data_IF_533419608587
#
_entry.id   IF_533419608587
#
_cell.length_a   1.000
_cell.length_b   1.000
_cell.length_c   1.000
_cell.angle_alpha   90.00
_cell.angle_beta   90.00
_cell.angle_gamma   90.00
#
_symmetry.space_group_name_H-M   'P 1'
#
loop_
_entity.id
_entity.type
_entity.pdbx_description
1 polymer ?
#
# COMPACT_ATOMS: atom_id res chain seq x y z
N UNK A 1 -11.39 24.37 13.95
CA UNK A 1 -12.76 24.23 13.91
C UNK A 1 -13.29 23.30 12.83
N UNK A 2 -12.43 23.47 11.60
CA UNK A 2 -12.66 22.08 10.67
C UNK A 2 -12.37 21.07 11.29
N UNK A 3 -10.94 21.01 11.78
CA UNK A 3 -10.99 19.98 12.35
C UNK A 3 -11.54 19.68 13.92
N UNK A 4 -12.42 20.22 14.59
CA UNK A 4 -13.44 19.87 15.25
C UNK A 4 -14.60 19.52 14.51
N UNK A 5 -15.27 19.71 13.56
CA UNK A 5 -16.21 19.16 12.68
C UNK A 5 -15.48 17.91 12.40
N UNK A 6 -14.45 17.97 11.83
CA UNK A 6 -13.92 16.41 11.33
C UNK A 6 -13.98 15.51 12.38
N UNK A 7 -13.37 15.95 13.65
CA UNK A 7 -13.51 15.07 14.64
C UNK A 7 -14.70 14.94 15.13
N UNK A 8 -15.83 15.66 15.58
CA UNK A 8 -17.08 15.62 15.86
C UNK A 8 -17.98 14.60 14.85
N UNK A 9 -17.44 14.77 13.66
CA UNK A 9 -18.27 13.29 12.51
C UNK A 9 -17.09 12.48 12.41
N UNK A 10 -16.07 12.05 12.72
CA UNK A 10 -15.44 10.87 12.96
C UNK A 10 -16.06 10.28 14.38
N UNK A 11 -16.28 10.53 15.53
CA UNK A 11 -16.74 10.31 16.69
C UNK A 11 -18.10 9.55 16.37
N UNK A 12 -18.86 9.71 15.55
CA UNK A 12 -20.34 9.65 15.16
C UNK A 12 -20.34 8.86 13.76
N UNK A 13 -20.62 7.61 13.65
CA UNK A 13 -20.44 6.62 12.46
C UNK A 13 -22.07 6.61 12.10
N UNK A 14 -23.23 7.13 12.62
CA UNK A 14 -24.42 7.30 12.00
C UNK A 14 -24.01 8.41 11.28
N UNK A 15 -23.83 9.69 11.51
CA UNK A 15 -23.60 11.04 10.88
C UNK A 15 -22.64 10.82 9.86
N UNK A 16 -21.53 9.78 10.14
CA UNK A 16 -20.65 9.62 8.55
C UNK A 16 -21.54 8.49 7.12
N UNK A 17 -22.37 7.74 8.23
CA UNK A 17 -22.95 7.05 7.29
C UNK A 17 -24.32 8.21 6.33
N UNK A 18 -25.11 8.87 7.22
CA UNK A 18 -26.04 9.87 6.57
C UNK A 18 -25.32 10.81 5.83
N UNK A 19 -24.08 11.27 5.97
CA UNK A 19 -23.56 11.91 5.04
C UNK A 19 -23.23 11.27 3.91
N UNK A 20 -22.61 9.92 3.99
CA UNK A 20 -22.68 9.10 2.55
C UNK A 20 -23.71 8.83 1.90
N UNK A 21 -24.93 8.63 2.67
CA UNK A 21 -26.23 8.11 1.59
C UNK A 21 -26.61 9.49 1.32
N UNK A 22 -26.45 11.08 2.15
CA UNK A 22 -26.90 11.90 1.57
C UNK A 22 -26.42 12.27 0.34
N UNK A 23 -24.95 11.70 -0.09
CA UNK A 23 -24.58 12.04 -1.49
C UNK A 23 -24.47 10.86 -2.54
N UNK A 24 -25.39 10.06 -2.14
CA UNK A 24 -25.39 8.52 -3.05
C UNK A 24 -24.24 7.36 -3.13
N UNK A 25 -23.45 7.41 -1.65
CA UNK A 25 -22.35 6.71 -2.16
C UNK A 25 -22.53 5.69 -1.90
N UNK A 26 -21.78 4.19 -3.04
CA UNK A 26 -22.58 2.88 -2.96
C UNK A 26 -22.48 2.07 -2.02
N UNK A 27 -22.84 1.14 -1.87
CA UNK A 27 -22.91 0.32 -0.72
C UNK A 27 -21.83 0.44 0.60
N UNK A 28 -22.64 0.64 1.59
CA UNK A 28 -22.08 1.41 3.14
C UNK A 28 -22.01 0.23 4.03
N UNK A 29 -20.76 -0.18 4.40
CA UNK A 29 -20.97 -1.33 5.49
C UNK A 29 -20.03 -0.58 6.84
N UNK A 30 -20.71 -0.58 7.78
CA UNK A 30 -20.05 0.02 9.40
C UNK A 30 -20.01 -1.55 10.42
N UNK A 31 -18.54 -1.99 10.74
CA UNK A 31 -18.52 -2.01 11.81
C UNK A 31 -17.66 -1.40 12.78
N UNK A 32 -16.92 -2.06 14.25
CA UNK A 32 -16.61 -1.07 15.17
C UNK A 32 -15.46 -0.62 14.66
N UNK A 33 -15.05 -0.45 13.72
CA UNK A 33 -13.85 0.18 13.80
C UNK A 33 -13.72 0.83 12.18
N UNK A 34 -14.11 1.27 11.40
CA UNK A 34 -14.14 1.43 10.49
C UNK A 34 -16.11 1.59 9.78
N UNK A 35 -16.04 2.42 8.64
CA UNK A 35 -17.01 2.37 7.46
C UNK A 35 -16.39 2.23 6.43
N UNK A 36 -17.05 1.27 5.30
CA UNK A 36 -16.51 1.12 3.86
C UNK A 36 -17.43 0.87 3.30
N UNK A 37 -17.12 1.63 1.98
CA UNK A 37 -18.27 2.23 0.90
C UNK A 37 -17.61 1.92 -0.36
N UNK A 38 -18.02 1.66 -1.53
CA UNK A 38 -18.21 1.31 -2.67
C UNK A 38 -18.49 2.93 -3.58
N UNK A 39 -17.66 3.51 -4.72
CA UNK A 39 -17.41 4.24 -5.54
C UNK A 39 -18.75 4.23 -5.94
N UNK A 40 -20.08 5.37 -7.05
CA UNK A 40 -21.28 5.32 -7.73
C UNK A 40 -20.87 4.78 -8.67
N UNK A 41 -19.69 4.68 -9.57
CA UNK A 41 -19.42 4.01 -10.88
C UNK A 41 -18.99 2.74 -11.12
N UNK A 42 -18.65 2.01 -9.82
CA UNK A 42 -18.29 0.99 -9.82
C UNK A 42 -18.80 0.22 -8.22
N UNK A 43 -20.25 0.12 -8.74
CA UNK A 43 -21.26 -0.55 -7.77
C UNK A 43 -20.98 -1.79 -7.61
N UNK A 44 -20.37 -2.52 -8.41
CA UNK A 44 -20.08 -4.15 -8.49
C UNK A 44 -18.67 -4.68 -7.66
N UNK A 45 -17.54 -3.18 -7.74
CA UNK A 45 -16.25 -3.58 -7.11
C UNK A 45 -15.91 -3.31 -5.46
N UNK A 46 -17.14 -4.08 -5.15
CA UNK A 46 -16.09 -4.40 -3.71
C UNK A 46 -16.12 -2.61 -2.73
N UNK A 47 -15.97 -3.01 -1.72
CA UNK A 47 -16.02 -1.74 -0.19
C UNK A 47 -14.23 -1.31 -0.45
N UNK A 48 -13.78 -0.47 -1.77
CA UNK A 48 -12.68 -0.09 -1.72
C UNK A 48 -12.26 1.12 -1.00
N UNK A 49 -13.09 1.77 -0.45
CA UNK A 49 -12.68 3.10 1.03
C UNK A 49 -13.42 3.07 1.65
N UNK A 50 -11.99 3.36 2.91
CA UNK A 50 -12.77 3.44 4.12
C UNK A 50 -12.06 4.14 4.72
N UNK A 51 -12.98 4.62 6.16
CA UNK A 51 -12.89 5.59 7.06
C UNK A 51 -12.32 4.85 8.27
N UNK A 52 -11.68 5.21 9.16
CA UNK A 52 -11.24 4.36 10.49
C UNK A 52 -11.99 5.47 11.04
N UNK A 53 -12.04 4.76 12.72
CA UNK A 53 -12.41 5.67 13.86
C UNK A 53 -12.04 5.81 14.76
N UNK A 54 -10.99 5.01 15.07
CA UNK A 54 -9.27 5.30 16.04
C UNK A 54 -8.53 5.83 15.26
N UNK A 55 -7.87 6.90 15.77
CA UNK A 55 -6.77 7.85 15.23
C UNK A 55 -7.05 8.83 14.12
N UNK A 56 -7.90 9.23 13.46
CA UNK A 56 -9.13 9.47 12.79
C UNK A 56 -9.36 10.63 13.01
N UNK A 57 -8.83 11.76 14.01
CA UNK A 57 -8.98 13.17 14.17
C UNK A 57 -9.73 13.79 12.57
N UNK A 58 -9.23 13.61 11.73
CA UNK A 58 -9.53 14.48 10.84
C UNK A 58 -10.24 13.58 9.51
N UNK A 59 -11.13 12.65 10.06
CA UNK A 59 -12.20 12.03 9.34
C UNK A 59 -11.66 11.46 7.89
N UNK A 60 -10.49 11.12 7.82
CA UNK A 60 -9.90 10.67 6.69
C UNK A 60 -10.43 9.46 5.79
N UNK A 61 -11.01 9.79 4.77
CA UNK A 61 -10.99 8.75 3.51
C UNK A 61 -9.84 8.45 3.33
N UNK A 62 -9.34 6.73 3.48
CA UNK A 62 -8.85 5.90 2.75
C UNK A 62 -9.19 5.23 1.08
N UNK A 63 -8.85 5.78 0.33
CA UNK A 63 -9.65 5.15 -1.46
C UNK A 63 -8.31 4.09 -1.79
N UNK A 64 -8.28 2.55 -1.62
CA UNK A 64 -7.67 1.82 -2.16
C UNK A 64 -7.14 1.70 -3.64
N UNK A 65 -8.48 2.00 -4.29
CA UNK A 65 -7.63 1.88 -5.49
C UNK A 65 -7.21 3.01 -6.19
N UNK A 66 -7.08 4.64 -5.92
CA UNK A 66 -6.35 5.20 -5.89
C UNK A 66 -5.17 5.90 -5.17
N UNK A 67 -4.75 4.87 -4.01
CA UNK A 67 -3.96 5.39 -2.73
C UNK A 67 -4.29 6.75 -2.22
N UNK A 68 -5.47 7.18 -2.29
CA UNK A 68 -5.36 8.36 -2.37
C UNK A 68 -5.85 8.80 -1.02
N UNK A 69 -5.66 9.84 0.15
CA UNK A 69 -5.84 9.86 1.22
C UNK A 69 -6.39 11.76 1.44
N UNK A 70 -7.77 11.71 1.67
CA UNK A 70 -8.61 13.10 1.82
C UNK A 70 -9.22 12.86 3.01
N UNK A 71 -9.26 14.19 3.68
CA UNK A 71 -10.56 14.53 4.85
C UNK A 71 -11.69 14.31 3.50
N UNK A 72 -12.70 13.59 4.73
CA UNK A 72 -14.10 13.60 3.91
C UNK A 72 -14.77 14.21 3.01
N UNK A 73 -14.66 15.92 3.46
CA UNK A 73 -15.27 16.93 2.94
C UNK A 73 -14.62 16.87 1.89
N UNK A 74 -13.69 17.30 1.70
CA UNK A 74 -12.34 17.24 0.51
C UNK A 74 -12.69 16.40 -0.49
N UNK A 75 -12.69 14.65 -0.33
CA UNK A 75 -13.47 14.08 -0.80
C UNK A 75 -14.65 13.91 -1.41
N UNK A 76 -15.65 14.30 -0.46
CA UNK A 76 -17.05 14.36 -1.27
C UNK A 76 -16.80 15.30 -2.44
N UNK A 77 -16.25 16.54 -2.14
CA UNK A 77 -15.59 17.70 -3.40
C UNK A 77 -15.28 17.32 -4.34
N UNK A 78 -14.53 16.27 -4.34
CA UNK A 78 -13.84 15.79 -5.67
C UNK A 78 -14.59 14.98 -6.25
N UNK A 79 -14.99 14.33 -5.47
CA UNK A 79 -15.86 12.84 -6.04
C UNK A 79 -17.19 13.26 -6.84
N UNK A 80 -17.94 13.84 -6.05
CA UNK A 80 -19.09 14.27 -6.18
C UNK A 80 -19.25 16.05 -7.38
N UNK A 81 -18.15 16.32 -7.35
CA UNK A 81 -18.16 17.59 -7.87
C UNK A 81 -19.44 18.98 -7.72
N UNK A 82 -19.21 19.04 -6.16
CA UNK A 82 -19.91 19.43 -5.19
C UNK A 82 -18.61 20.50 -4.70
N UNK A 83 -19.08 21.61 -3.97
CA UNK A 83 -18.35 23.02 -3.54
C UNK A 83 -18.21 22.76 -2.52
N UNK A 84 -17.47 22.97 -1.62
CA UNK A 84 -16.86 22.69 -0.13
C UNK A 84 -18.07 23.48 0.87
N UNK A 85 -18.42 25.07 0.64
CA UNK A 85 -19.01 25.08 1.39
C UNK A 85 -20.52 24.40 1.38
N UNK A 86 -21.30 24.18 0.55
CA UNK A 86 -22.46 23.15 0.68
C UNK A 86 -22.07 21.78 1.20
N UNK A 87 -21.07 21.18 1.08
CA UNK A 87 -20.44 19.79 1.71
C UNK A 87 -20.75 20.64 2.84
N UNK A 88 -19.93 21.19 3.69
CA UNK A 88 -19.59 21.94 4.81
C UNK A 88 -20.89 22.31 5.69
N UNK A 89 -21.76 22.67 5.41
CA UNK A 89 -23.62 22.89 5.64
C UNK A 89 -24.00 21.69 5.51
N UNK A 90 -23.94 20.75 4.78
CA UNK A 90 -24.78 19.61 5.25
C UNK A 90 -24.14 18.62 6.41
N UNK A 91 -22.79 18.97 6.24
CA UNK A 91 -22.08 18.22 7.25
C UNK A 91 -22.64 18.99 8.57
N UNK A 92 -22.85 20.22 9.30
CA UNK A 92 -22.93 21.37 10.09
C UNK A 92 -24.66 20.68 10.40
N UNK A 93 -25.32 20.56 9.36
CA UNK A 93 -26.76 20.21 9.58
C UNK A 93 -26.94 18.71 10.19
N UNK A 94 -26.58 17.83 9.91
CA UNK A 94 -26.12 16.36 9.81
C UNK A 94 -25.58 16.48 11.77
N UNK A 95 -24.96 16.88 12.29
CA UNK A 95 -24.36 16.94 13.76
C UNK A 95 -25.06 18.32 14.42
N UNK A 96 -26.02 18.57 13.66
CA UNK A 96 -27.09 19.67 14.25
C UNK A 96 -25.85 20.73 14.94
N UNK A 97 -24.99 21.30 14.44
CA UNK A 97 -24.40 22.54 14.68
C UNK A 97 -25.13 23.51 14.21
N UNK A 98 -25.08 24.56 15.40
CA UNK A 98 -25.80 26.10 14.77
C UNK A 98 -25.10 27.03 14.03
N UNK A 99 -25.87 27.24 13.20
CA UNK A 99 -25.58 28.42 12.25
C UNK A 99 -24.22 29.31 12.39
N UNK A 100 -24.76 29.82 13.73
CA UNK A 100 -23.65 31.04 14.47
C UNK A 100 -22.53 30.32 14.57
N UNK A 101 -22.32 29.20 14.43
CA UNK A 101 -20.92 28.88 14.77
C UNK A 101 -19.92 29.39 13.34
N UNK A 102 -19.47 30.81 13.71
CA UNK A 102 -18.85 30.83 13.11
C UNK A 102 -16.67 30.82 12.95
N UNK A 103 -16.39 31.16 11.97
CA UNK A 103 -14.86 30.21 12.63
C UNK A 103 -14.43 31.49 12.92
N UNK A 104 -13.55 31.43 14.39
CA UNK A 104 -13.12 32.56 14.68
C UNK A 104 -11.60 32.84 13.70
N UNK A 105 -11.73 34.09 13.06
CA UNK A 105 -10.70 34.30 12.31
C UNK A 105 -9.40 34.42 12.99
N UNK A 106 -8.52 33.30 12.62
CA UNK A 106 -7.12 32.87 12.87
C UNK A 106 -6.53 34.19 11.93
N UNK A 107 -6.07 35.17 12.32
CA UNK A 107 -5.34 36.34 11.57
C UNK A 107 -4.03 35.25 10.87
N UNK A 108 -3.61 35.16 9.59
CA UNK A 108 -2.84 34.45 8.99
C UNK A 108 -1.27 34.68 9.59
N UNK A 109 -0.94 34.02 10.59
CA UNK A 109 0.71 34.35 10.71
C UNK A 109 1.33 34.14 9.62
N UNK A 110 1.97 35.32 8.62
CA UNK A 110 2.09 35.71 7.43
C UNK A 110 3.55 34.26 7.07
N UNK A 111 3.76 33.52 8.09
CA UNK A 111 5.16 32.30 7.83
C UNK A 111 4.35 30.71 8.67
N UNK A 112 2.94 30.91 9.47
CA UNK A 112 2.71 30.01 10.08
C UNK A 112 2.65 28.88 9.37
N UNK A 113 1.97 28.70 8.29
CA UNK A 113 1.91 27.90 7.66
C UNK A 113 3.00 27.46 6.68
N UNK A 114 3.89 28.07 6.39
CA UNK A 114 5.56 27.27 6.05
C UNK A 114 6.56 26.39 7.02
N UNK A 115 6.00 27.16 8.43
CA UNK A 115 6.48 26.77 9.21
C UNK A 115 5.99 25.04 10.03
N UNK A 116 4.76 25.14 9.49
CA UNK A 116 4.40 23.98 10.47
C UNK A 116 4.57 22.86 9.12
N UNK A 117 4.36 23.17 7.88
CA UNK A 117 5.04 22.15 7.07
C UNK A 117 6.61 21.92 6.73
N UNK A 118 7.26 22.73 7.66
CA UNK A 118 8.74 22.49 8.18
C UNK A 118 8.84 21.76 8.98
N UNK A 119 8.19 21.85 10.11
CA UNK A 119 8.20 21.16 11.44
C UNK A 119 7.21 19.64 11.91
N UNK A 120 5.89 20.10 10.87
CA UNK A 120 4.76 18.98 11.44
C UNK A 120 5.12 17.92 10.35
N UNK A 121 6.15 18.00 9.53
CA UNK A 121 6.86 16.79 8.37
C UNK A 121 7.59 15.48 9.32
N UNK A 122 7.27 15.33 10.69
CA UNK A 122 8.00 14.17 11.00
C UNK A 122 6.39 13.21 10.65
N UNK A 123 6.62 12.23 9.96
CA UNK A 123 5.77 11.31 9.61
C UNK A 123 5.46 10.52 10.84
N UNK A 124 4.77 10.51 11.93
CA UNK A 124 4.84 9.93 13.19
C UNK A 124 5.78 8.26 12.64
N UNK A 125 6.53 8.06 13.51
CA UNK A 125 7.65 6.67 13.32
C UNK A 125 6.74 5.66 13.12
N UNK A 126 7.18 4.68 12.27
CA UNK A 126 6.10 3.67 11.79
C UNK A 126 6.14 2.80 12.91
N UNK A 127 5.37 2.54 13.80
CA UNK A 127 4.94 1.61 14.33
C UNK A 127 5.42 0.25 14.09
N UNK A 128 6.68 -0.12 15.17
CA UNK A 128 7.01 -1.30 15.28
C UNK A 128 6.63 -2.43 16.44
N UNK A 129 6.80 -3.72 16.20
CA UNK A 129 6.70 -4.93 17.17
C UNK A 129 8.21 -5.68 17.34
N UNK A 130 8.14 -6.07 18.60
CA UNK A 130 9.28 -6.75 18.73
C UNK A 130 9.35 -8.24 18.28
N UNK A 131 10.13 -8.70 18.08
CA UNK A 131 10.49 -10.10 17.87
C UNK A 131 9.53 -10.95 18.41
N UNK A 132 9.41 -10.68 19.58
CA UNK A 132 8.42 -12.03 20.35
C UNK A 132 7.31 -12.22 19.74
N UNK A 133 6.67 -11.42 18.75
CA UNK A 133 5.35 -11.29 18.31
C UNK A 133 5.23 -12.81 17.06
N UNK A 134 6.41 -13.47 16.66
CA UNK A 134 6.41 -14.12 15.88
C UNK A 134 6.25 -15.48 16.54
N UNK A 135 6.68 -15.28 17.94
CA UNK A 135 6.52 -16.65 19.12
C UNK A 135 5.42 -17.43 18.33
N UNK A 136 4.12 -16.52 18.57
CA UNK A 136 2.25 -17.40 18.63
C UNK A 136 2.55 -17.97 17.24
N UNK A 137 3.27 -18.02 16.48
CA UNK A 137 3.39 -18.86 14.48
C UNK A 137 4.64 -20.19 15.21
N UNK A 138 4.25 -21.26 14.50
CA UNK A 138 5.13 -22.42 14.33
C UNK A 138 6.50 -21.77 13.37
N UNK A 139 7.40 -21.86 13.28
CA UNK A 139 8.38 -21.39 12.78
C UNK A 139 9.08 -22.63 11.53
N UNK A 140 8.28 -22.61 10.96
CA UNK A 140 8.06 -23.53 9.74
C UNK A 140 7.61 -22.90 8.32
N UNK A 141 8.83 -23.86 7.47
CA UNK A 141 8.62 -23.68 5.58
C UNK A 141 7.22 -24.43 5.52
N UNK A 142 6.50 -23.77 4.58
CA UNK A 142 5.72 -24.19 4.21
C UNK A 142 5.27 -25.10 2.88
N UNK A 143 4.72 -26.13 2.72
CA UNK A 143 5.05 -26.76 1.25
C UNK A 143 4.42 -26.20 -0.06
N UNK A 144 3.34 -25.37 0.48
CA UNK A 144 2.51 -25.09 -0.72
C UNK A 144 3.38 -23.51 -1.40
N UNK A 145 4.38 -23.08 -0.72
CA UNK A 145 5.27 -21.99 -1.22
C UNK A 145 6.61 -22.63 -1.87
N UNK A 146 7.05 -24.41 -1.21
CA UNK A 146 8.01 -24.82 -1.64
C UNK A 146 7.90 -25.15 -3.01
N UNK A 147 6.27 -25.58 -3.21
CA UNK A 147 5.75 -25.67 -4.76
C UNK A 147 5.80 -25.10 -5.55
N UNK A 148 5.34 -23.92 -5.14
CA UNK A 148 5.29 -22.51 -5.31
C UNK A 148 6.93 -21.61 -5.75
N UNK A 149 7.87 -22.77 -6.03
CA UNK A 149 9.48 -21.97 -6.27
C UNK A 149 9.92 -21.29 -5.11
N UNK A 150 9.82 -21.57 -3.84
CA UNK A 150 10.50 -20.63 -2.97
C UNK A 150 10.77 -21.63 -2.44
N UNK A 151 12.11 -21.60 -1.77
CA UNK A 151 12.94 -22.81 -1.62
C UNK A 151 12.69 -22.57 0.35
N UNK A 152 12.70 -23.97 0.96
CA UNK A 152 13.05 -23.76 2.17
C UNK A 152 14.19 -22.86 3.11
N UNK A 153 14.90 -22.59 2.85
CA UNK A 153 16.26 -21.93 2.90
C UNK A 153 15.59 -20.37 2.74
N UNK A 154 15.49 -19.79 1.52
CA UNK A 154 14.49 -18.81 1.63
C UNK A 154 13.62 -18.21 2.49
N UNK A 155 12.37 -19.52 2.49
CA UNK A 155 11.37 -19.22 3.57
C UNK A 155 11.99 -19.05 4.99
N UNK A 156 12.99 -19.99 5.76
CA UNK A 156 13.45 -19.63 6.78
C UNK A 156 14.27 -18.47 6.92
N UNK A 157 14.73 -17.64 6.18
CA UNK A 157 15.66 -16.56 5.85
C UNK A 157 14.69 -15.72 5.63
N UNK A 158 13.36 -15.19 5.78
CA UNK A 158 12.52 -14.28 5.80
C UNK A 158 11.41 -14.60 6.91
N UNK A 159 11.72 -15.37 7.71
CA UNK A 159 10.76 -15.50 9.14
C UNK A 159 9.59 -15.91 8.96
N UNK A 160 9.43 -16.90 7.47
CA UNK A 160 7.75 -17.55 7.40
C UNK A 160 7.67 -18.53 8.08
N UNK A 161 6.83 -18.28 9.10
CA UNK A 161 5.47 -18.99 9.91
C UNK A 161 4.49 -19.34 9.62
N UNK A 162 3.76 -20.62 9.90
CA UNK A 162 2.39 -20.86 9.98
C UNK A 162 1.86 -20.58 11.10
N UNK A 163 0.45 -20.52 10.94
CA UNK A 163 -0.66 -20.51 11.90
C UNK A 163 -1.45 -21.21 12.07
N UNK A 164 -1.33 -22.29 12.25
CA UNK A 164 -2.19 -23.55 12.69
C UNK A 164 -3.94 -23.16 12.97
N UNK A 165 -4.14 -21.75 13.53
CA UNK A 165 -5.01 -21.41 14.12
C UNK A 165 -5.91 -21.05 12.87
N UNK A 166 -4.97 -20.15 12.12
CA UNK A 166 -6.16 -19.11 10.88
C UNK A 166 -5.84 -20.37 9.44
N UNK A 167 -4.86 -21.51 9.76
CA UNK A 167 -4.75 -22.39 8.76
C UNK A 167 -3.89 -21.12 7.69
N UNK A 168 -2.94 -20.46 7.77
CA UNK A 168 -2.55 -19.37 6.96
C UNK A 168 -0.81 -19.13 7.02
N UNK A 169 -0.09 -18.99 5.80
CA UNK A 169 1.13 -18.42 5.88
C UNK A 169 1.22 -17.52 6.26
N UNK A 170 2.25 -16.94 7.09
CA UNK A 170 2.30 -16.09 7.91
C UNK A 170 4.17 -15.25 7.47
N UNK A 171 4.14 -14.11 7.26
CA UNK A 171 5.66 -13.76 6.45
C UNK A 171 5.57 -12.19 7.50
N UNK A 172 6.51 -11.91 8.16
CA UNK A 172 6.60 -10.64 8.72
C UNK A 172 7.22 -9.33 7.69
N UNK A 173 6.50 -8.08 7.90
CA UNK A 173 6.97 -6.77 7.08
C UNK A 173 7.73 -6.29 8.06
N UNK A 174 9.78 -5.97 7.27
CA UNK A 174 10.65 -5.21 8.48
C UNK A 174 10.34 -3.58 7.68
N UNK A 175 11.06 -2.84 8.37
CA UNK A 175 11.11 -1.38 7.73
C UNK A 175 13.21 -1.83 7.96
N UNK A 176 13.73 -0.53 7.23
CA UNK A 176 15.00 -0.50 6.83
C UNK A 176 16.19 -0.63 8.11
N UNK A 177 15.21 -0.58 9.36
CA UNK A 177 16.23 -1.14 10.21
C UNK A 177 15.67 -2.83 11.05
N UNK A 178 15.26 -3.01 10.58
CA UNK A 178 14.92 -4.38 10.15
C UNK A 178 14.19 -4.84 11.06
N UNK A 179 13.45 -4.17 11.95
CA UNK A 179 11.88 -3.94 12.86
C UNK A 179 10.79 -4.36 11.96
N UNK A 180 9.99 -4.79 12.71
CA UNK A 180 9.05 -5.55 12.21
C UNK A 180 7.59 -4.70 12.41
N UNK A 181 7.30 -3.92 10.91
CA UNK A 181 6.03 -3.24 10.97
C UNK A 181 4.95 -3.63 11.19
N UNK A 182 4.47 -4.81 10.16
CA UNK A 182 3.38 -5.87 10.06
C UNK A 182 3.76 -7.16 9.94
N UNK A 183 2.84 -7.73 10.02
CA UNK A 183 2.67 -8.98 9.57
C UNK A 183 1.66 -9.61 8.99
N UNK A 184 1.62 -10.36 7.51
CA UNK A 184 0.79 -10.21 6.39
C UNK A 184 0.81 -11.69 6.23
N UNK A 185 -0.17 -12.29 6.13
CA UNK A 185 -1.00 -13.80 5.95
C UNK A 185 -1.39 -14.33 4.61
N UNK A 186 -1.18 -15.34 3.85
CA UNK A 186 -1.60 -16.11 2.92
C UNK A 186 -2.66 -17.34 3.53
N UNK A 187 -3.76 -17.51 3.23
CA UNK A 187 -4.53 -18.71 3.22
C UNK A 187 -3.99 -19.62 2.84
N UNK A 188 -3.61 -20.65 3.36
CA UNK A 188 -2.82 -21.81 3.05
C UNK A 188 -3.72 -22.89 2.31
N UNK A 189 -3.66 -22.49 0.94
CA UNK A 189 -5.09 -23.28 0.24
C UNK A 189 -6.16 -22.50 -0.39
N UNK A 190 -7.35 -22.92 -0.82
CA UNK A 190 -8.25 -21.88 -1.42
C UNK A 190 -8.83 -21.63 0.00
N UNK A 191 -9.24 -20.44 -0.10
CA UNK A 191 -10.00 -19.70 1.08
C UNK A 191 -11.15 -20.18 0.73
N UNK A 192 -12.03 -20.55 1.85
CA UNK A 192 -13.02 -20.53 1.73
C UNK A 192 -14.13 -19.20 1.44
N UNK A 193 -15.10 -19.51 1.22
CA UNK A 193 -16.10 -18.64 0.28
C UNK A 193 -16.29 -17.23 1.24
N UNK A 194 -16.13 -16.13 0.72
CA UNK A 194 -16.13 -14.44 1.54
C UNK A 194 -14.91 -14.64 2.34
N UNK A 195 -14.14 -15.16 2.16
CA UNK A 195 -12.54 -15.14 3.48
C UNK A 195 -11.63 -14.58 2.28
N UNK A 196 -11.08 -13.55 2.52
CA UNK A 196 -9.91 -13.11 1.97
C UNK A 196 -8.96 -13.99 1.78
N UNK A 197 -7.88 -14.09 0.43
CA UNK A 197 -6.48 -15.00 0.46
C UNK A 197 -5.70 -14.28 1.19
N UNK A 198 -5.73 -13.15 1.60
CA UNK A 198 -4.23 -11.93 1.85
C UNK A 198 -5.22 -11.77 3.38
N UNK A 199 -4.70 -11.55 4.33
CA UNK A 199 -4.84 -10.94 5.52
C UNK A 199 -3.68 -10.03 6.41
N UNK A 200 -4.02 -9.24 7.48
CA UNK A 200 -3.54 -8.84 8.19
C UNK A 200 -3.63 -9.52 9.55
N UNK A 201 -2.80 -10.09 10.15
CA UNK A 201 -3.28 -10.09 11.77
C UNK A 201 -2.32 -9.26 12.68
N UNK A 202 -1.42 -8.47 12.05
CA UNK A 202 -1.29 -7.44 12.78
C UNK A 202 -0.82 -6.27 11.73
N UNK A 203 -1.61 -5.41 11.72
CA UNK A 203 -1.44 -4.20 10.82
C UNK A 203 -0.75 -3.10 10.89
N UNK A 204 0.03 -2.53 9.96
CA UNK A 204 0.86 -1.52 9.64
C UNK A 204 1.21 -1.04 8.66
N UNK A 205 2.10 0.32 8.70
CA UNK A 205 1.91 0.87 7.22
C UNK A 205 3.39 0.72 6.24
N UNK A 206 2.77 -1.18 5.42
CA UNK A 206 3.61 -1.25 4.76
C UNK A 206 4.23 -0.38 3.39
N UNK A 207 3.48 0.51 3.10
CA UNK A 207 3.72 1.43 2.06
C UNK A 207 4.80 2.53 2.43
N UNK A 208 5.58 2.33 3.66
CA UNK A 208 6.81 2.78 4.57
C UNK A 208 7.73 2.04 3.99
N UNK A 209 7.46 0.80 3.84
CA UNK A 209 8.88 0.40 3.73
C UNK A 209 8.88 -0.84 2.02
N UNK A 210 9.72 -1.69 1.90
CA UNK A 210 9.67 -2.49 0.72
C UNK A 210 9.85 -4.01 1.38
N UNK A 211 9.33 -4.74 1.17
CA UNK A 211 9.56 -6.18 1.41
C UNK A 211 10.93 -6.91 0.81
N UNK A 212 11.83 -7.12 1.47
CA UNK A 212 13.16 -8.00 1.32
C UNK A 212 14.05 -6.75 1.61
N UNK A 213 13.59 -5.79 1.92
CA UNK A 213 14.55 -4.67 2.03
C UNK A 213 15.82 -4.87 2.74
N UNK A 214 15.38 -4.91 3.83
CA UNK A 214 16.41 -5.09 5.02
C UNK A 214 17.15 -6.39 4.79
N UNK A 215 16.64 -7.93 4.41
CA UNK A 215 17.34 -9.07 4.29
C UNK A 215 17.89 -9.06 2.97
N UNK A 216 18.15 -8.36 1.79
CA UNK A 216 18.93 -8.22 0.72
C UNK A 216 19.73 -6.42 0.47
N UNK A 217 19.50 -5.73 1.99
CA UNK A 217 20.21 -4.79 1.21
C UNK A 217 21.75 -4.47 1.15
N UNK A 218 22.49 -5.59 1.21
CA UNK A 218 23.96 -5.67 0.76
C UNK A 218 24.13 -5.99 -0.84
N UNK A 219 22.68 -6.61 -1.27
CA UNK A 219 23.19 -6.79 -2.51
C UNK A 219 21.90 -5.91 -3.60
N UNK A 220 21.45 -5.20 -2.74
CA UNK A 220 20.82 -4.02 -3.62
C UNK A 220 21.48 -2.36 -3.25
N UNK A 221 22.21 -2.23 -2.37
CA UNK A 221 23.03 -0.67 -2.36
C UNK A 221 24.22 -0.57 -3.32
N UNK A 222 24.48 -0.18 -4.13
CA UNK A 222 25.10 0.35 -5.66
C UNK A 222 24.87 -0.98 -6.67
N UNK A 223 23.64 -1.33 -6.68
CA UNK A 223 23.66 -2.47 -7.71
C UNK A 223 22.31 -2.24 -8.31
N UNK A 224 21.70 -2.87 -9.05
CA UNK A 224 20.04 -3.12 -10.16
C UNK A 224 19.85 -3.24 -9.05
N UNK A 225 18.42 -2.49 -9.13
CA UNK A 225 17.50 -3.06 -7.96
C UNK A 225 16.20 -3.81 -8.87
N UNK A 226 15.55 -4.46 -8.69
CA UNK A 226 14.35 -5.22 -9.12
C UNK A 226 12.86 -4.91 -8.14
N UNK A 227 12.23 -4.14 -8.64
CA UNK A 227 10.93 -4.49 -8.01
C UNK A 227 10.03 -4.99 -8.40
N UNK A 228 8.91 -6.19 -7.93
CA UNK A 228 8.11 -7.40 -8.06
C UNK A 228 6.40 -6.25 -6.96
N UNK A 229 5.41 -7.17 -7.50
CA UNK A 229 4.61 -6.51 -7.05
C UNK A 229 4.04 -7.32 -5.34
N UNK A 230 4.50 -8.37 -5.64
CA UNK A 230 3.98 -9.45 -4.12
C UNK A 230 5.00 -10.28 -3.43
N UNK A 231 5.30 -10.09 -2.36
CA UNK A 231 6.39 -10.40 -1.20
C UNK A 231 6.28 -11.84 -2.11
N UNK A 232 5.56 -12.91 -2.50
CA UNK A 232 5.91 -14.19 -3.00
C UNK A 232 6.92 -13.93 -3.83
N UNK A 233 6.68 -13.33 -5.31
CA UNK A 233 7.53 -12.86 -6.11
C UNK A 233 8.99 -12.90 -5.47
N UNK A 234 8.66 -11.77 -4.55
CA UNK A 234 10.44 -11.59 -3.65
C UNK A 234 10.99 -12.66 -3.50
N UNK A 235 10.45 -13.80 -2.57
CA UNK A 235 11.41 -15.22 -2.25
C UNK A 235 11.70 -15.52 -3.70
N UNK A 236 10.58 -15.77 -4.69
CA UNK A 236 10.68 -16.85 -5.84
C UNK A 236 12.50 -16.27 -6.29
N UNK A 237 12.33 -14.96 -6.42
CA UNK A 237 13.48 -14.23 -7.02
C UNK A 237 14.79 -14.26 -6.11
N UNK A 238 14.77 -14.69 -4.96
CA UNK A 238 15.71 -14.99 -3.95
C UNK A 238 16.11 -16.38 -4.44
N UNK A 239 15.03 -17.49 -4.10
CA UNK A 239 15.35 -18.74 -4.43
C UNK A 239 15.85 -19.14 -5.80
N UNK A 240 15.76 -18.29 -6.79
CA UNK A 240 16.87 -17.89 -7.90
C UNK A 240 18.05 -17.36 -8.07
N UNK A 241 18.15 -17.29 -7.14
CA UNK A 241 19.67 -16.00 -6.77
C UNK A 241 19.31 -14.75 -7.06
N UNK A 242 18.09 -14.35 -7.52
CA UNK A 242 18.24 -12.46 -7.62
C UNK A 242 17.93 -11.89 -5.90
N UNK A 243 18.92 -11.45 -5.76
CA UNK A 243 18.94 -10.72 -4.10
C UNK A 243 19.21 -9.47 -4.30
N UNK A 244 18.84 -8.83 -5.15
CA UNK A 244 18.57 -7.54 -5.58
C UNK A 244 17.40 -7.28 -6.07
N UNK A 245 16.34 -7.46 -5.27
CA UNK A 245 14.73 -7.60 -5.66
C UNK A 245 14.11 -7.25 -4.14
N UNK A 246 13.40 -6.95 -4.41
CA UNK A 246 12.09 -5.85 -3.49
C UNK A 246 10.76 -6.34 -4.07
N UNK A 247 9.58 -6.56 -2.82
CA UNK A 247 8.47 -5.94 -3.34
C UNK A 247 7.72 -5.29 -2.80
N UNK A 248 6.67 -4.01 -3.56
CA UNK A 248 5.91 -3.10 -2.95
C UNK A 248 4.92 -3.60 -2.21
N UNK A 249 4.19 -4.11 -1.96
CA UNK A 249 2.93 -4.86 -1.89
C UNK A 249 1.86 -4.87 -2.66
N UNK A 250 1.87 -4.23 -3.61
CA UNK A 250 0.55 -3.59 -4.40
C UNK A 250 1.25 -3.36 -5.63
N UNK A 251 0.20 -2.70 -6.68
CA UNK A 251 0.54 -2.21 -7.92
C UNK A 251 0.86 -0.56 -8.05
N UNK A 252 1.27 0.34 -6.84
CA UNK A 252 1.29 1.11 -6.59
C UNK A 252 2.49 1.49 -5.96
N UNK A 253 3.46 2.41 -6.29
CA UNK A 253 4.84 2.76 -5.63
C UNK A 253 4.81 3.75 -4.41
N UNK A 254 4.83 4.21 -3.36
CA UNK A 254 4.39 4.77 -2.03
C UNK A 254 5.73 5.90 -2.77
N UNK A 255 5.55 6.94 -2.18
CA UNK A 255 6.98 8.25 -2.22
C UNK A 255 7.84 7.71 -1.06
N UNK A 256 7.46 6.91 0.02
CA UNK A 256 8.00 6.23 1.03
C UNK A 256 9.49 5.60 0.38
N UNK A 257 8.52 4.26 -0.41
CA UNK A 257 9.38 3.05 -1.12
C UNK A 257 10.12 3.60 -2.18
N UNK A 258 9.90 4.81 -3.08
CA UNK A 258 10.34 5.61 -3.66
C UNK A 258 11.72 6.12 -3.57
N UNK A 259 11.75 7.00 -2.07
CA UNK A 259 13.02 7.35 -1.57
C UNK A 259 14.13 5.96 -0.78
N UNK A 260 13.40 5.28 -0.65
CA UNK A 260 14.14 3.76 0.10
C UNK A 260 14.81 3.63 -1.18
N UNK A 261 14.04 2.98 -2.42
CA UNK A 261 14.85 2.95 -3.19
C UNK A 261 16.10 3.42 -4.02
N UNK A 262 15.94 5.04 -4.03
CA UNK A 262 17.02 6.16 -4.71
C UNK A 262 17.78 6.19 -3.41
N UNK A 263 17.74 5.91 -2.31
CA UNK A 263 18.97 5.69 -1.15
C UNK A 263 19.65 4.44 -1.36
N UNK A 264 18.88 3.12 -1.74
CA UNK A 264 20.13 2.28 -2.36
C UNK A 264 21.30 2.71 -3.56
N UNK A 265 20.84 4.07 -4.06
CA UNK A 265 22.06 4.39 -5.23
C UNK A 265 22.01 3.22 -6.15
N UNK A 266 20.84 2.77 -6.56
CA UNK A 266 20.74 1.84 -7.87
C UNK A 266 21.75 2.70 -8.98
N UNK A 267 22.42 1.62 -10.03
CA UNK A 267 22.32 1.43 -11.37
C UNK A 267 21.21 1.61 -12.35
N UNK A 268 20.60 0.77 -12.05
CA UNK A 268 18.84 0.40 -12.62
C UNK A 268 18.02 0.55 -12.12
N UNK A 269 17.24 0.51 -11.93
CA UNK A 269 15.26 0.29 -11.52
C UNK A 269 15.12 -0.24 -12.71
N UNK A 270 14.40 -1.55 -12.56
CA UNK A 270 14.16 -2.58 -12.89
C UNK A 270 12.93 -2.84 -12.62
N UNK A 271 11.62 -2.34 -13.50
CA UNK A 271 9.48 -2.63 -12.20
C UNK A 271 9.42 -3.46 -13.40
N UNK A 272 9.49 -4.88 -12.63
CA UNK A 272 8.44 -6.26 -13.15
C UNK A 272 7.42 -6.69 -12.63
N UNK A 273 6.45 -5.44 -12.43
CA UNK A 273 4.95 -6.03 -11.74
C UNK A 273 4.30 -7.01 -12.87
N UNK A 274 3.45 -7.44 -11.97
CA UNK A 274 2.16 -8.51 -12.27
C UNK A 274 2.01 -8.45 -13.81
N UNK A 275 1.10 -9.35 -15.06
CA UNK A 275 1.04 -9.36 -16.01
C UNK A 275 -0.67 -8.63 -15.55
N UNK A 276 -1.03 -8.09 -16.39
CA UNK A 276 -2.55 -7.28 -16.50
C UNK A 276 -2.48 -6.12 -16.17
N UNK A 277 -1.24 -5.36 -15.98
CA UNK A 277 -1.33 -3.94 -15.80
C UNK A 277 -1.44 -3.12 -16.87
N UNK A 278 -2.43 -2.16 -16.85
CA UNK A 278 -2.44 -0.92 -18.07
C UNK A 278 -0.90 -0.14 -17.57
N UNK A 279 0.44 -0.17 -18.53
CA UNK A 279 1.24 0.90 -19.17
C UNK A 279 1.31 2.08 -18.50
N UNK A 280 0.17 3.00 -18.22
CA UNK A 280 -0.16 3.84 -17.54
C UNK A 280 0.04 3.65 -16.29
N UNK A 281 -0.26 2.97 -15.83
CA UNK A 281 -0.18 2.28 -14.44
C UNK A 281 1.73 2.17 -13.54
N UNK A 282 2.32 1.78 -14.61
CA UNK A 282 3.43 1.07 -14.71
C UNK A 282 4.26 2.78 -15.04
N UNK A 283 3.76 3.48 -15.74
CA UNK A 283 4.10 4.86 -16.19
C UNK A 283 4.11 5.79 -14.84
N UNK A 284 3.34 5.64 -14.30
CA UNK A 284 2.83 6.45 -12.96
C UNK A 284 3.97 6.00 -11.80
N UNK A 285 4.65 4.88 -11.88
CA UNK A 285 5.43 4.69 -10.84
C UNK A 285 7.07 4.74 -11.31
N UNK A 286 7.04 4.99 -12.54
CA UNK A 286 8.57 5.32 -13.26
C UNK A 286 8.27 6.62 -13.25
N UNK A 287 7.37 7.27 -13.81
CA UNK A 287 7.59 8.70 -13.52
C UNK A 287 7.43 9.34 -12.16
N UNK A 288 7.39 8.50 -11.11
CA UNK A 288 7.43 9.26 -9.50
C UNK A 288 8.94 9.02 -9.15
N UNK A 289 9.35 7.79 -9.40
CA UNK A 289 10.83 7.31 -9.70
C UNK A 289 11.87 8.15 -9.85
N UNK A 290 11.51 8.73 -11.95
CA UNK A 290 11.80 9.98 -12.17
C UNK A 290 11.77 11.06 -11.65
N UNK A 291 10.77 12.30 -11.17
CA UNK A 291 10.72 12.77 -10.36
C UNK A 291 11.37 13.21 -9.12
N UNK A 292 11.35 12.17 -8.06
CA UNK A 292 12.52 12.26 -7.31
C UNK A 292 14.10 11.86 -7.30
N UNK A 293 14.31 11.43 -8.42
CA UNK A 293 15.53 10.97 -8.87
C UNK A 293 16.53 12.48 -9.12
N UNK A 294 16.10 13.67 -9.39
CA UNK A 294 16.41 14.96 -10.03
C UNK A 294 17.21 15.34 -10.33
N UNK A 295 18.46 14.65 -9.25
CA UNK A 295 20.14 14.53 -9.43
C UNK A 295 21.27 13.96 -9.67
N UNK A 296 20.66 12.26 -10.25
CA UNK A 296 21.26 11.15 -10.36
C UNK A 296 20.48 10.48 -11.39
N UNK A 297 21.46 10.63 -12.40
CA UNK A 297 21.48 9.63 -13.83
C UNK A 297 20.96 7.86 -12.54
N UNK A 298 19.65 7.42 -13.18
CA UNK A 298 19.08 6.00 -12.69
C UNK A 298 18.64 6.05 -14.18
N UNK A 299 19.41 4.96 -14.79
CA UNK A 299 18.27 4.28 -15.53
C UNK A 299 17.34 3.46 -15.30
N UNK A 300 15.92 3.66 -15.88
CA UNK A 300 14.37 2.99 -15.65
C UNK A 300 14.12 2.41 -16.93
N UNK A 301 13.74 0.75 -15.93
CA UNK A 301 13.10 0.07 -17.07
C UNK A 301 11.77 -0.71 -16.58
N UNK A 302 11.45 -1.23 -17.21
CA UNK A 302 10.14 -2.26 -16.57
C UNK A 302 9.80 -3.32 -17.85
N UNK A 303 9.73 -4.77 -17.20
CA UNK A 303 8.61 -5.87 -18.22
C UNK A 303 7.67 -5.38 -18.73
N UNK A 304 7.33 -5.62 -19.63
CA UNK A 304 6.41 -5.40 -21.04
C UNK A 304 5.91 -6.83 -21.37
N UNK A 305 4.78 -7.13 -20.43
CA UNK A 305 4.35 -8.40 -20.62
C UNK A 305 3.50 -8.76 -21.99
N UNK A 306 3.18 -7.78 -22.41
CA UNK A 306 2.27 -7.64 -23.71
C UNK A 306 3.29 -8.39 -25.03
N UNK A 307 4.64 -8.76 -25.20
CA UNK A 307 5.57 -8.85 -25.52
C UNK A 307 5.96 -10.39 -25.51
N UNK A 308 5.14 -10.93 -24.73
CA UNK A 308 5.19 -12.36 -24.32
C UNK A 308 4.04 -12.97 -24.32
N UNK A 309 3.64 -13.65 -25.51
CA UNK A 309 2.62 -14.42 -25.51
C UNK A 309 1.98 -15.44 -24.77
N UNK A 310 3.06 -15.76 -24.12
CA UNK A 310 3.00 -17.38 -23.10
C UNK A 310 2.51 -17.25 -21.96
N UNK A 311 2.63 -15.75 -21.46
CA UNK A 311 1.75 -15.58 -19.86
C UNK A 311 0.90 -16.23 -19.83
N UNK A 312 0.75 -16.67 -18.23
CA UNK A 312 -0.46 -16.74 -17.98
C UNK A 312 -1.26 -15.02 -17.19
N UNK A 313 -2.32 -15.01 -17.71
CA UNK A 313 -3.24 -13.97 -16.96
C UNK A 313 -2.55 -13.73 -15.71
N UNK A 314 -2.35 -12.53 -14.84
CA UNK A 314 -1.68 -11.83 -13.82
C UNK A 314 -1.01 -12.75 -13.16
N UNK A 315 -0.10 -13.09 -14.53
CA UNK A 315 1.44 -14.23 -14.01
C UNK A 315 2.39 -12.84 -13.65
N UNK A 316 2.99 -13.36 -12.00
CA UNK A 316 4.69 -12.19 -11.78
C UNK A 316 5.42 -13.15 -13.03
N UNK A 317 6.80 -12.29 -13.44
CA UNK A 317 7.38 -12.42 -14.09
C UNK A 317 8.25 -13.39 -12.91
N UNK A 318 8.29 -14.05 -11.88
CA UNK A 318 8.90 -15.38 -11.33
C UNK A 318 7.85 -16.45 -11.26
N UNK A 319 6.70 -16.41 -11.24
CA UNK A 319 5.85 -17.70 -11.51
C UNK A 319 6.30 -18.50 -12.74
N UNK A 320 6.83 -17.79 -13.20
CA UNK A 320 7.21 -18.73 -14.74
C UNK A 320 8.59 -19.70 -14.59
N UNK A 321 8.82 -19.28 -13.45
CA UNK A 321 10.23 -20.10 -13.02
C UNK A 321 11.82 -19.79 -13.39
N UNK A 322 12.47 -20.01 -12.86
CA UNK A 322 14.11 -18.82 -12.97
C UNK A 322 14.39 -18.79 -13.85
N UNK A 323 14.49 -20.00 -15.13
CA UNK A 323 15.02 -19.84 -16.85
C UNK A 323 14.22 -19.09 -17.49
N UNK A 324 13.03 -18.36 -17.18
CA UNK A 324 12.18 -17.58 -17.86
C UNK A 324 12.08 -16.55 -17.35
N UNK A 325 12.41 -16.47 -15.50
CA UNK A 325 12.63 -15.06 -15.44
C UNK A 325 14.20 -14.57 -15.49
N UNK A 326 15.06 -15.11 -16.15
CA UNK A 326 16.33 -14.93 -16.47
C UNK A 326 16.30 -14.13 -18.02
N UNK A 327 15.64 -15.03 -18.60
CA UNK A 327 15.47 -14.52 -20.05
C UNK A 327 14.68 -13.11 -19.67
N UNK A 328 13.92 -12.67 -19.14
CA UNK A 328 13.74 -11.53 -19.01
C UNK A 328 14.05 -10.52 -18.19
N UNK A 329 14.95 -10.47 -17.72
CA UNK A 329 16.01 -10.03 -17.00
C UNK A 329 16.84 -9.99 -18.21
N UNK A 330 17.05 -10.23 -18.88
CA UNK A 330 18.66 -9.96 -19.97
C UNK A 330 17.88 -9.89 -20.68
N UNK A 331 17.00 -9.85 -21.49
CA UNK A 331 16.21 -9.99 -23.00
C UNK A 331 15.19 -9.04 -22.99
N UNK A 332 14.32 -8.84 -22.25
CA UNK A 332 13.00 -8.87 -22.08
C UNK A 332 12.81 -7.40 -21.84
N UNK A 333 13.48 -6.36 -21.30
CA UNK A 333 13.24 -5.06 -19.98
C UNK A 333 13.44 -4.17 -20.78
N UNK A 334 12.16 -3.13 -21.29
CA UNK A 334 12.18 -2.12 -21.82
C UNK A 334 12.84 -0.87 -21.50
N UNK A 335 13.45 -0.06 -21.81
CA UNK A 335 13.92 1.11 -21.18
C UNK A 335 12.96 2.39 -21.52
N UNK A 336 12.77 2.89 -20.21
CA UNK A 336 11.93 4.50 -19.74
C UNK A 336 12.30 5.14 -19.89
N UNK A 337 12.10 6.10 -20.84
CA UNK A 337 12.97 7.03 -21.28
C UNK A 337 12.56 8.38 -20.69
#
# INVERSE_FOLDING_TARGET
MLNEILQKLNENSDAIVELLDYYECGKIKVNTREVRFARDDRPESGLNISIRFENNDACLVKDFARSEVNNIISWLCKEKNVDFKSVLLTVKRILNLSDDWRPRRNTPKLFGGVYDCIINKTQPEPKTYPEEILKQYVPIGNELWLKDGISLEVQREFDVCFSPEDNAIIFPWRDAKDDIIAIKSRYNGTPPEGMSKYFYPVGGNISSSLYGYSHNYQYLYGNDVVIVEAEKSCLQGCTFGYRNIVAIGSNNLSEAQSKLILQLQPKRIIMALDDGLEFEQIKKNLDLLKSLATMRQVELYYWDSTLDLDIPSKASPTDMGAEKFNEIMQEQLVEYT
#
